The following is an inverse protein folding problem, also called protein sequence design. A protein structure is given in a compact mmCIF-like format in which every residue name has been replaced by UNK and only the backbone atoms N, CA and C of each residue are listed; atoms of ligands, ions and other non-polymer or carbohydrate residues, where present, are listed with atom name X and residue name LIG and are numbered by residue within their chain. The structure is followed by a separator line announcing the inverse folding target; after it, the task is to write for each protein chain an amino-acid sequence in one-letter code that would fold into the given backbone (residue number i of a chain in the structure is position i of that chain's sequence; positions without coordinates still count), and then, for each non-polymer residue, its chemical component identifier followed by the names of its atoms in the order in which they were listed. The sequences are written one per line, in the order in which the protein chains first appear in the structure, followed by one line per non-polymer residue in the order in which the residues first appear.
data_IF_763750072300
#
_entry.id   IF_763750072300
#
_cell.length_a   1.000
_cell.length_b   1.000
_cell.length_c   1.000
_cell.angle_alpha   90.00
_cell.angle_beta   90.00
_cell.angle_gamma   90.00
#
_symmetry.space_group_name_H-M   'P 1'
#
loop_
_entity.id
_entity.type
_entity.pdbx_description
1 polymer ?
#
# COMPACT_ATOMS: atom_id res chain seq x y z
N UNK A 1 -4.28 14.94 12.17
CA UNK A 1 -3.59 13.77 11.32
C UNK A 1 -2.88 12.84 12.25
N UNK A 2 -3.51 11.55 12.16
CA UNK A 2 -2.96 10.29 12.74
C UNK A 2 -3.85 9.34 11.94
N UNK A 3 -3.33 9.29 10.01
CA UNK A 3 -4.04 8.10 9.56
C UNK A 3 -3.21 6.59 10.60
N UNK A 4 -4.21 6.02 11.16
CA UNK A 4 -3.68 5.02 12.05
C UNK A 4 -3.68 3.89 11.21
N UNK A 5 -2.66 3.95 10.01
CA UNK A 5 -2.52 2.96 8.75
C UNK A 5 -2.22 1.67 9.23
N UNK A 6 -1.65 1.25 10.58
CA UNK A 6 -0.95 0.08 11.04
C UNK A 6 -2.78 -0.70 11.86
N UNK A 7 -3.41 0.10 12.11
CA UNK A 7 -4.45 -0.92 12.32
C UNK A 7 -5.43 -1.81 11.19
N UNK A 8 -5.09 -0.78 9.88
CA UNK A 8 -5.41 -1.49 8.61
C UNK A 8 -4.28 -2.66 8.08
N UNK A 9 -3.12 -2.19 8.03
CA UNK A 9 -1.85 -2.84 7.28
C UNK A 9 -2.27 -4.34 9.13
N UNK A 10 -2.90 -4.62 9.98
CA UNK A 10 -2.98 -5.28 10.78
C UNK A 10 -4.37 -6.49 10.17
N UNK A 11 -5.51 -5.97 9.71
CA UNK A 11 -6.14 -6.41 9.13
C UNK A 11 -6.03 -6.93 7.47
N UNK A 12 -5.31 -6.69 6.97
CA UNK A 12 -4.80 -7.17 5.30
C UNK A 12 -3.56 -8.50 6.17
N UNK A 13 -2.97 -8.12 7.45
CA UNK A 13 -2.18 -8.90 7.51
C UNK A 13 -2.96 -10.62 7.35
N UNK A 14 -3.84 -10.28 7.73
CA UNK A 14 -5.22 -11.87 8.00
C UNK A 14 -5.22 -12.45 6.22
N UNK A 15 -4.84 -12.10 5.82
CA UNK A 15 -4.95 -12.65 4.39
C UNK A 15 -3.53 -12.96 3.85
N UNK A 16 -2.61 -14.02 3.83
CA UNK A 16 -1.89 -14.48 3.30
C UNK A 16 -1.34 -14.37 1.98
N UNK A 17 -2.26 -14.38 1.18
CA UNK A 17 -2.16 -14.93 -0.19
C UNK A 17 -2.05 -13.31 -1.20
N UNK A 18 -2.79 -11.99 -0.14
CA UNK A 18 -2.38 -10.73 -0.71
C UNK A 18 -1.00 -10.14 -0.19
N UNK A 19 -0.30 -10.91 0.64
CA UNK A 19 1.12 -10.28 0.88
C UNK A 19 1.90 -10.47 -0.24
N UNK A 20 2.26 -11.52 -1.19
CA UNK A 20 3.10 -11.79 -1.97
C UNK A 20 2.61 -10.72 -3.41
N UNK A 21 1.54 -10.34 -3.06
CA UNK A 21 1.29 -8.90 -4.29
C UNK A 21 1.62 -7.32 -3.72
N UNK A 22 1.37 -7.21 -2.36
CA UNK A 22 1.52 -6.23 -1.32
C UNK A 22 3.32 -5.94 -1.62
N UNK A 23 3.93 -6.82 -0.99
CA UNK A 23 5.52 -6.79 -0.93
C UNK A 23 5.89 -6.53 -2.54
N UNK A 24 5.34 -7.04 -3.24
CA UNK A 24 5.63 -7.23 -4.61
C UNK A 24 6.03 -5.78 -5.01
N UNK A 25 4.34 -4.87 -4.93
CA UNK A 25 4.62 -3.79 -5.21
C UNK A 25 4.96 -3.04 -4.30
N UNK A 26 5.36 -2.85 -3.04
CA UNK A 26 6.54 -2.59 -2.03
C UNK A 26 7.93 -1.92 -2.47
N UNK A 27 8.19 -3.32 -3.00
CA UNK A 27 9.37 -3.72 -3.70
C UNK A 27 9.92 -3.02 -4.79
N UNK A 28 8.57 -2.51 -5.71
CA UNK A 28 9.29 -2.20 -6.92
C UNK A 28 8.82 -0.11 -6.75
N UNK A 29 7.97 0.27 -5.62
CA UNK A 29 8.09 1.65 -5.07
C UNK A 29 8.92 2.10 -4.15
N UNK A 30 10.02 0.92 -3.56
CA UNK A 30 10.83 1.43 -2.78
C UNK A 30 11.80 2.63 -2.74
N UNK A 31 11.58 3.58 -1.86
CA UNK A 31 12.81 4.70 -2.06
C UNK A 31 14.53 3.87 -2.09
N UNK A 32 15.32 4.66 -3.40
CA UNK A 32 16.43 4.36 -3.15
C UNK A 32 17.19 4.90 -1.61
N UNK A 33 18.09 3.93 -1.45
CA UNK A 33 18.54 3.99 -0.03
C UNK A 33 17.18 3.45 1.05
N UNK A 34 16.45 2.95 0.84
CA UNK A 34 15.62 2.23 2.45
C UNK A 34 16.17 1.56 3.33
N UNK A 35 17.40 1.08 3.06
CA UNK A 35 18.32 -0.06 3.95
C UNK A 35 18.81 0.70 4.55
N UNK A 36 19.15 2.35 4.70
CA UNK A 36 20.27 3.28 5.41
C UNK A 36 19.11 3.89 6.59
N UNK A 37 18.28 3.39 6.77
CA UNK A 37 17.07 4.25 7.84
C UNK A 37 16.38 3.37 8.12
N UNK A 38 16.59 3.32 9.74
CA UNK A 38 15.33 2.47 10.35
C UNK A 38 13.98 2.91 9.64
N UNK A 39 13.12 2.26 9.75
CA UNK A 39 12.68 0.71 10.35
C UNK A 39 13.41 -0.48 9.12
N UNK A 40 14.14 -0.26 8.26
CA UNK A 40 14.98 -1.04 7.09
C UNK A 40 13.64 -2.02 6.03
N UNK A 41 12.63 -1.69 6.11
CA UNK A 41 11.74 -2.23 5.49
C UNK A 41 11.41 -1.34 4.26
N UNK A 42 11.09 -2.20 2.80
CA UNK A 42 11.07 -1.45 1.67
C UNK A 42 9.52 -0.96 2.01
N UNK A 43 9.40 0.08 2.46
CA UNK A 43 8.58 1.12 2.49
C UNK A 43 8.56 2.05 1.48
N UNK A 44 8.05 2.93 0.60
CA UNK A 44 7.93 3.53 -0.63
C UNK A 44 7.77 5.34 0.77
N UNK A 45 8.24 6.35 0.28
CA UNK A 45 8.41 7.36 0.79
C UNK A 45 7.47 8.14 1.01
N UNK A 46 6.96 8.73 2.18
CA UNK A 46 6.27 9.59 2.51
C UNK A 46 5.82 10.63 1.81
N UNK A 47 6.32 11.17 0.78
CA UNK A 47 6.09 12.14 0.07
C UNK A 47 5.23 11.56 -1.44
N UNK A 48 6.02 10.37 -0.84
CA UNK A 48 5.28 9.23 -2.35
C UNK A 48 3.70 8.84 -2.18
N UNK A 49 3.76 8.32 -0.92
CA UNK A 49 2.37 8.06 -0.04
C UNK A 49 1.11 9.34 -0.20
N UNK A 50 1.62 10.80 0.10
CA UNK A 50 0.96 11.92 0.37
C UNK A 50 0.36 12.11 -0.80
N UNK A 51 1.49 11.96 -1.87
CA UNK A 51 0.70 12.48 -3.62
C UNK A 51 0.40 11.10 -4.23
N UNK A 52 0.05 10.35 -3.59
CA UNK A 52 -0.59 9.11 -4.10
C UNK A 52 -1.84 9.39 -3.44
N UNK A 53 -2.30 9.62 -1.88
CA UNK A 53 -3.49 9.98 -1.55
C UNK A 53 -4.23 11.03 -2.12
N UNK A 54 -3.33 12.03 -1.98
CA UNK A 54 -4.00 13.29 -2.72
C UNK A 54 -4.26 13.30 -4.51
N UNK A 55 -3.89 12.44 -5.06
CA UNK A 55 -4.21 12.45 -6.56
C UNK A 55 -5.37 10.96 -6.65
N UNK A 56 -5.23 10.33 -5.32
CA UNK A 56 -6.79 9.16 -6.04
C UNK A 56 -7.68 10.06 -5.00
N UNK A 57 -7.62 10.31 -3.81
CA UNK A 57 -8.62 11.14 -2.67
C UNK A 57 -8.70 12.57 -2.77
N UNK A 58 -8.24 13.50 -3.57
CA UNK A 58 -7.64 14.63 -3.14
C UNK A 58 -7.75 15.57 -1.92
N UNK A 59 -8.54 16.06 -1.62
CA UNK A 59 -8.55 16.88 -0.23
C UNK A 59 -9.48 16.05 0.91
N UNK A 60 -10.24 14.76 0.81
CA UNK A 60 -11.32 14.25 1.21
C UNK A 60 -10.25 13.66 2.66
N UNK A 61 -10.64 13.31 3.69
CA UNK A 61 -10.26 12.23 4.28
C UNK A 61 -10.08 10.61 3.85
N UNK A 62 -9.41 9.66 3.12
CA UNK A 62 -9.80 8.82 3.16
C UNK A 62 -10.19 7.24 4.30
N UNK A 63 -10.09 7.97 5.49
CA UNK A 63 -10.09 7.17 6.77
C UNK A 63 -10.51 5.57 6.81
N UNK A 64 -12.13 6.07 6.13
CA UNK A 64 -12.86 5.03 6.37
C UNK A 64 -12.95 4.21 4.93
N UNK A 65 -12.60 4.51 3.86
CA UNK A 65 -12.76 4.05 2.62
C UNK A 65 -11.27 3.72 2.08
N UNK A 66 -10.23 3.59 2.56
CA UNK A 66 -8.84 3.22 2.66
C UNK A 66 -8.76 1.81 2.42
N UNK A 67 -9.58 1.14 3.07
CA UNK A 67 -9.35 -0.28 3.68
C UNK A 67 -9.95 -0.90 2.98
N UNK A 68 -11.28 -0.60 2.59
CA UNK A 68 -11.80 -1.16 1.11
C UNK A 68 -11.00 -0.81 -0.14
N UNK A 69 -10.78 0.12 -0.27
CA UNK A 69 -9.69 -0.14 -1.60
C UNK A 69 -8.50 -0.17 -1.79
N UNK A 70 -7.62 -0.04 -0.85
CA UNK A 70 -6.35 -1.19 -0.78
C UNK A 70 -6.61 -2.60 -0.97
N UNK A 71 -7.89 -3.26 -0.33
CA UNK A 71 -8.38 -4.95 -0.13
C UNK A 71 -8.75 -4.89 -2.17
N UNK A 72 -9.82 -3.79 -2.68
CA UNK A 72 -10.27 -4.20 -4.31
C UNK A 72 -9.06 -3.35 -5.26
N UNK A 73 -8.11 -2.85 -4.91
CA UNK A 73 -6.77 -2.68 -5.70
C UNK A 73 -6.01 -3.93 -5.61
N UNK A 74 -5.60 -4.63 -4.16
CA UNK A 74 -5.20 -5.97 -4.32
C UNK A 74 -5.72 -7.08 -5.02
N UNK A 75 -7.15 -6.92 -4.90
CA UNK A 75 -7.93 -8.19 -5.78
C UNK A 75 -7.44 -7.75 -7.39
N UNK A 76 -8.12 -6.19 -8.01
CA UNK A 76 -7.68 -5.78 -9.03
C UNK A 76 -6.15 -6.46 -9.69
N UNK A 77 -5.31 -6.33 -8.96
CA UNK A 77 -3.86 -6.02 -9.60
C UNK A 77 -3.60 -8.00 -9.65
N UNK A 78 -3.67 -8.41 -8.50
CA UNK A 78 -3.91 -9.81 -9.07
C UNK A 78 -4.64 -10.38 -10.26
N UNK A 79 -5.87 -9.99 -10.34
CA UNK A 79 -6.76 -9.94 -11.12
C UNK A 79 -5.70 -10.13 -12.77
N UNK A 80 -5.42 -8.97 -12.67
CA UNK A 80 -4.52 -8.53 -13.99
C UNK A 80 -2.88 -9.46 -14.41
N UNK A 81 -2.65 -9.60 -13.11
CA UNK A 81 -1.29 -10.98 -13.39
C UNK A 81 -1.58 -11.82 -13.67
N UNK A 82 -2.46 -12.21 -13.50
CA UNK A 82 -3.43 -13.60 -13.79
C UNK A 82 -4.07 -13.53 -15.37
N UNK A 83 -4.64 -12.35 -16.16
CA UNK A 83 -5.09 -12.13 -17.17
C UNK A 83 -3.69 -11.81 -18.42
N UNK A 84 -3.06 -11.38 -17.87
CA UNK A 84 -1.64 -11.11 -18.74
C UNK A 84 -0.65 -11.95 -18.88
N UNK A 85 -0.75 -13.15 -18.73
CA UNK A 85 -0.64 -14.50 -19.02
C UNK A 85 -0.93 -15.33 -20.07
#
# INVERSE_FOLDING_TARGET
MKVSLFKEIMKIAVRPHLWVVAVTQLWHLRKKNWYKSFPFMPIPSKEYLQFRLLTAYGNEDPGEYIEKDLITYLKWSRGWKTSAR
#
